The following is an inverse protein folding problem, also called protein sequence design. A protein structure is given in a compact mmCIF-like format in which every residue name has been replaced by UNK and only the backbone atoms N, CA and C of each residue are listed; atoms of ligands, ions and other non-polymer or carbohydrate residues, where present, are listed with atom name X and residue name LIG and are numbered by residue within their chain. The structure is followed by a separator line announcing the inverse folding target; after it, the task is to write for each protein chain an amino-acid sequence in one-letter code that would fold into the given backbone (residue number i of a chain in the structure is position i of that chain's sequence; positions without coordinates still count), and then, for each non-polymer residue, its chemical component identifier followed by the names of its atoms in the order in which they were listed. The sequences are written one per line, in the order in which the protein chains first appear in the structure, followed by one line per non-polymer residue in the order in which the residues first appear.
data_IF_566215813874
#
_entry.id   IF_566215813874
#
_cell.length_a   1.000
_cell.length_b   1.000
_cell.length_c   1.000
_cell.angle_alpha   90.00
_cell.angle_beta   90.00
_cell.angle_gamma   90.00
#
_symmetry.space_group_name_H-M   'P 1'
#
loop_
_entity.id
_entity.type
_entity.pdbx_description
1 polymer ?
#
# COMPACT_ATOMS: atom_id res chain seq x y z
N UNK A 1 0.27 18.10 13.07
CA UNK A 1 0.32 16.74 13.92
C UNK A 1 -0.78 15.83 13.30
N UNK A 2 0.22 15.10 12.38
CA UNK A 2 -0.10 13.37 11.47
C UNK A 2 -0.91 12.47 12.79
N UNK A 3 -2.01 12.66 12.67
CA UNK A 3 -2.77 11.93 13.43
C UNK A 3 -2.60 10.38 13.26
N UNK A 4 -1.53 9.44 14.01
CA UNK A 4 -1.78 8.38 13.86
C UNK A 4 -2.57 7.18 13.82
N UNK A 5 -3.55 6.50 13.31
CA UNK A 5 -4.56 5.69 13.68
C UNK A 5 -3.91 4.27 13.25
N UNK A 6 -4.37 3.07 14.63
CA UNK A 6 -3.73 1.84 14.55
C UNK A 6 -4.79 1.31 14.04
N UNK A 7 -5.38 0.41 13.14
CA UNK A 7 -6.11 -0.69 13.17
C UNK A 7 -5.23 -1.83 12.67
N UNK A 8 -6.18 -2.82 13.94
CA UNK A 8 -5.63 -4.69 13.81
C UNK A 8 -6.25 -5.07 12.24
N UNK A 9 -5.40 -5.94 11.65
CA UNK A 9 -5.89 -6.94 10.56
C UNK A 9 -5.18 -7.77 10.88
N UNK A 10 -5.94 -9.06 10.96
CA UNK A 10 -5.70 -10.63 10.95
C UNK A 10 -4.36 -10.62 12.52
N UNK A 11 -4.59 -9.99 13.20
CA UNK A 11 -3.65 -9.97 14.62
C UNK A 11 -2.58 -9.22 14.58
N UNK A 12 -2.33 -8.50 13.14
CA UNK A 12 -1.16 -7.56 13.08
C UNK A 12 -1.78 -5.93 13.43
N UNK A 13 -1.17 -5.53 13.98
CA UNK A 13 -1.70 -3.64 14.05
C UNK A 13 -0.63 -3.26 12.66
N UNK A 14 -1.62 -2.29 12.07
CA UNK A 14 -1.56 -1.80 10.87
C UNK A 14 -1.15 -0.12 10.71
N UNK A 15 -0.43 1.12 11.09
CA UNK A 15 -0.54 2.35 11.04
C UNK A 15 -1.23 2.96 10.29
N UNK A 16 -2.80 3.86 10.39
CA UNK A 16 -2.32 4.76 9.22
C UNK A 16 -2.22 5.61 9.83
N UNK A 17 -1.82 6.94 8.82
CA UNK A 17 -1.46 8.18 9.01
C UNK A 17 -2.23 8.88 8.44
N UNK A 18 -2.77 9.88 8.90
CA UNK A 18 -3.89 11.27 8.49
C UNK A 18 -2.98 12.26 7.70
N UNK A 19 -2.87 12.66 6.63
CA UNK A 19 -2.05 13.53 6.68
C UNK A 19 -2.56 14.61 4.77
N UNK A 20 -2.89 15.86 5.52
CA UNK A 20 -3.68 16.97 4.29
C UNK A 20 -5.04 15.84 3.82
N UNK A 21 -5.48 15.76 4.67
CA UNK A 21 -6.76 14.77 4.33
C UNK A 21 -6.84 14.12 3.53
N UNK A 22 -5.78 13.40 3.67
CA UNK A 22 -5.56 12.39 2.95
C UNK A 22 -5.23 11.09 3.79
N UNK A 23 -5.86 9.48 3.60
CA UNK A 23 -5.13 8.51 4.57
C UNK A 23 -3.70 7.47 3.66
N UNK A 24 -3.50 7.28 4.53
CA UNK A 24 -1.98 6.68 4.06
C UNK A 24 -2.19 5.42 4.78
N UNK A 25 -1.61 4.11 4.73
CA UNK A 25 -1.85 2.72 4.94
C UNK A 25 -0.23 2.58 5.11
N UNK A 26 0.17 1.78 6.33
CA UNK A 26 1.50 1.57 6.30
C UNK A 26 1.92 -0.17 6.22
N UNK A 27 2.50 0.06 4.99
CA UNK A 27 2.89 -1.11 4.00
C UNK A 27 3.71 -2.09 4.93
N UNK A 28 4.70 -1.45 5.75
CA UNK A 28 5.64 -2.14 6.08
C UNK A 28 5.05 -2.88 7.48
N UNK A 29 4.23 -2.26 8.08
CA UNK A 29 3.49 -2.93 9.15
C UNK A 29 2.70 -4.19 8.78
N UNK A 30 1.76 -4.24 7.67
CA UNK A 30 1.31 -5.16 7.12
C UNK A 30 2.33 -6.38 6.86
N UNK A 31 3.57 -6.31 6.11
CA UNK A 31 4.47 -7.44 6.42
C UNK A 31 5.02 -7.86 6.95
N UNK A 32 5.17 -7.06 8.60
CA UNK A 32 6.43 -7.37 9.73
C UNK A 32 6.09 -8.82 10.67
N UNK A 33 5.42 -9.48 9.74
CA UNK A 33 5.43 -11.33 9.82
C UNK A 33 6.00 -12.13 8.78
N UNK A 34 6.74 -11.67 8.04
CA UNK A 34 7.78 -12.47 7.10
C UNK A 34 9.40 -12.14 7.48
N UNK A 35 10.15 -12.49 7.99
CA UNK A 35 11.78 -12.57 8.06
C UNK A 35 11.97 -12.39 6.54
N UNK A 36 12.66 -11.18 6.99
CA UNK A 36 13.46 -10.91 5.20
C UNK A 36 13.24 -9.34 4.80
N UNK A 37 14.78 -8.66 4.33
CA UNK A 37 15.07 -7.49 3.81
C UNK A 37 14.10 -7.30 2.43
N UNK A 38 14.28 -8.51 1.77
CA UNK A 38 13.57 -8.28 0.16
C UNK A 38 12.37 -8.33 0.17
N UNK A 39 11.50 -8.63 1.06
CA UNK A 39 9.51 -9.24 1.19
C UNK A 39 9.28 -8.22 0.50
N UNK A 40 9.38 -6.63 0.47
CA UNK A 40 8.23 -5.48 0.07
C UNK A 40 8.83 -5.06 -1.38
N UNK A 41 10.09 -5.65 -1.69
CA UNK A 41 10.42 -5.75 -3.30
C UNK A 41 9.80 -6.60 -4.13
N UNK A 42 9.74 -8.01 -3.33
CA UNK A 42 9.31 -9.37 -3.92
C UNK A 42 7.55 -8.86 -4.20
N UNK A 43 7.26 -8.39 -3.04
CA UNK A 43 5.50 -8.13 -2.42
C UNK A 43 5.36 -7.10 -3.99
N UNK A 44 5.99 -5.93 -3.76
CA UNK A 44 5.60 -5.04 -5.19
C UNK A 44 6.32 -5.47 -6.47
N UNK A 45 6.71 -6.53 -6.33
CA UNK A 45 7.23 -7.48 -7.96
C UNK A 45 6.31 -8.26 -8.24
N UNK A 46 5.47 -8.75 -7.21
CA UNK A 46 4.15 -10.04 -7.88
C UNK A 46 3.30 -9.00 -8.73
N UNK A 47 2.70 -9.81 -9.37
CA UNK A 47 1.90 -8.98 -9.99
C UNK A 47 0.03 -9.17 -9.52
N UNK A 48 -0.06 -10.48 -9.00
CA UNK A 48 -1.54 -9.91 -8.36
C UNK A 48 -1.47 -8.27 -7.33
N UNK A 49 -0.71 -8.58 -6.63
CA UNK A 49 -0.52 -7.26 -5.90
C UNK A 49 -0.19 -5.96 -6.36
N UNK A 50 0.52 -5.82 -7.49
CA UNK A 50 0.44 -4.48 -8.69
C UNK A 50 -0.82 -4.48 -9.09
N UNK A 51 -1.67 -5.54 -9.29
CA UNK A 51 -3.09 -5.55 -10.26
C UNK A 51 -4.25 -4.76 -9.85
N UNK A 52 -3.90 -5.29 -7.87
CA UNK A 52 -4.89 -5.13 -7.19
C UNK A 52 -4.87 -3.63 -6.55
N UNK A 53 -3.63 -3.32 -6.61
CA UNK A 53 -3.19 -1.55 -5.95
C UNK A 53 -3.42 -0.52 -7.58
N UNK A 54 -3.40 -1.06 -8.59
CA UNK A 54 -3.67 -0.47 -9.72
C UNK A 54 -5.20 -0.09 -9.67
N UNK A 55 -6.29 -1.42 -9.36
CA UNK A 55 -7.67 -1.53 -9.70
C UNK A 55 -8.10 -0.72 -8.26
N UNK A 56 -7.62 -0.84 -7.25
CA UNK A 56 -8.02 0.45 -6.15
C UNK A 56 -7.65 1.46 -6.47
N UNK A 57 -6.56 1.50 -7.11
CA UNK A 57 -6.37 3.45 -7.13
C UNK A 57 -7.27 4.00 -8.05
N UNK A 58 -7.11 3.11 -9.61
CA UNK A 58 -8.27 3.40 -10.40
C UNK A 58 -9.59 3.52 -10.06
N UNK A 59 -9.99 3.29 -8.75
CA UNK A 59 -11.59 3.11 -7.78
C UNK A 59 -11.72 4.78 -7.12
N UNK A 60 -10.63 4.99 -6.44
CA UNK A 60 -10.69 5.83 -5.24
C UNK A 60 -9.48 7.03 -5.05
N UNK A 61 -9.16 6.83 -6.59
CA UNK A 61 -8.08 8.49 -7.00
C UNK A 61 -8.68 8.20 -8.22
N UNK A 62 -9.38 9.65 -8.42
CA UNK A 62 -9.95 10.05 -9.53
C UNK A 62 -8.49 10.80 -10.62
N UNK A 63 -7.47 11.12 -9.78
CA UNK A 63 -6.61 11.77 -10.98
C UNK A 63 -5.36 10.27 -10.61
N UNK A 64 -5.72 9.45 -11.38
CA UNK A 64 -4.88 7.97 -11.04
C UNK A 64 -4.12 7.94 -12.69
N UNK A 65 -2.98 7.51 -12.32
CA UNK A 65 -1.63 7.79 -13.85
C UNK A 65 -2.21 6.94 -14.26
N UNK A 66 -2.63 6.39 -15.22
CA UNK A 66 -2.62 5.22 -15.63
C UNK A 66 -1.14 5.53 -16.73
N UNK A 67 -0.87 6.33 -17.14
CA UNK A 67 0.99 6.34 -17.66
C UNK A 67 2.32 5.67 -16.79
N UNK A 68 2.22 6.03 -16.05
CA UNK A 68 3.01 5.90 -14.90
C UNK A 68 2.99 4.26 -14.33
N UNK A 69 1.51 3.86 -14.05
CA UNK A 69 1.33 2.86 -13.93
C UNK A 69 1.64 1.40 -14.21
N UNK A 70 0.99 1.88 -15.79
CA UNK A 70 1.53 0.95 -17.16
C UNK A 70 3.39 0.47 -17.05
N UNK A 71 4.15 1.53 -16.38
CA UNK A 71 5.56 1.18 -16.53
C UNK A 71 5.96 0.56 -15.71
N UNK A 72 4.96 0.27 -14.49
CA UNK A 72 5.33 -0.44 -13.11
C UNK A 72 4.51 -1.71 -13.28
N UNK A 73 3.44 -1.89 -14.17
CA UNK A 73 3.08 -2.94 -14.51
C UNK A 73 4.11 -4.06 -15.90
N UNK A 74 4.50 -3.52 -16.56
CA UNK A 74 6.15 -4.01 -17.33
C UNK A 74 6.66 -4.88 -17.00
#
# INVERSE_FOLDING_TARGET
MSKNKKINVEGKEITIILDNEKEYISLTDMLKAKDGDFFISDWLRNRNTIEYLGIWDSVYNPDFNYGEFAIIKM
#
